data_IF_048625335599
#
_entry.id   IF_048625335599
#
_cell.length_a   1.000
_cell.length_b   1.000
_cell.length_c   1.000
_cell.angle_alpha   90.00
_cell.angle_beta   90.00
_cell.angle_gamma   90.00
#
_symmetry.space_group_name_H-M   'P 1'
#
loop_
_entity.id
_entity.type
_entity.pdbx_description
1 polymer ?
#
# COMPACT_ATOMS: atom_id res chain seq x y z
N UNK A 1 14.34 10.60 -6.52
CA UNK A 1 14.49 9.50 -5.71
C UNK A 1 13.60 8.70 -6.29
N UNK A 2 12.78 9.11 -7.51
CA UNK A 2 12.00 8.18 -8.82
C UNK A 2 12.93 7.02 -9.13
N UNK A 3 13.84 7.60 -9.59
CA UNK A 3 14.82 6.71 -10.46
C UNK A 3 15.27 5.19 -9.41
N UNK A 4 15.96 5.80 -8.04
CA UNK A 4 16.22 5.18 -7.08
C UNK A 4 14.63 3.76 -6.45
N UNK A 5 13.62 4.51 -6.59
CA UNK A 5 12.65 3.68 -6.28
C UNK A 5 12.30 2.30 -7.81
N UNK A 6 12.35 3.01 -8.99
CA UNK A 6 12.16 2.35 -10.22
C UNK A 6 13.09 0.73 -9.58
N UNK A 7 14.33 1.31 -9.74
CA UNK A 7 15.62 0.29 -9.19
C UNK A 7 15.18 -0.70 -8.22
N UNK A 8 14.61 -0.47 -7.25
CA UNK A 8 14.08 -1.18 -5.89
C UNK A 8 13.03 -2.15 -6.94
N UNK A 9 12.35 -1.00 -7.30
CA UNK A 9 11.21 -2.08 -7.74
C UNK A 9 11.54 -3.00 -8.92
N UNK A 10 12.55 -2.98 -9.71
CA UNK A 10 13.08 -3.68 -10.69
C UNK A 10 14.22 -5.26 -10.29
N UNK A 11 14.69 -4.72 -9.00
CA UNK A 11 15.29 -5.75 -8.45
C UNK A 11 13.96 -6.65 -7.56
N UNK A 12 13.27 -5.99 -6.95
CA UNK A 12 12.01 -6.92 -6.13
C UNK A 12 11.24 -8.12 -7.39
N UNK A 13 11.12 -7.41 -8.49
CA UNK A 13 10.21 -8.73 -9.76
C UNK A 13 11.54 -9.54 -10.38
N UNK A 14 12.74 -9.34 -10.22
CA UNK A 14 14.02 -10.34 -10.65
C UNK A 14 13.58 -11.35 -9.68
N UNK A 15 13.10 -11.15 -8.83
CA UNK A 15 12.89 -12.44 -7.77
C UNK A 15 11.42 -12.83 -7.73
N UNK A 16 11.48 -14.13 -7.16
CA UNK A 16 10.04 -14.74 -7.04
C UNK A 16 10.03 -15.12 -5.46
N UNK A 17 11.46 -15.39 -4.57
CA UNK A 17 12.14 -15.60 -3.53
C UNK A 17 11.65 -14.49 -2.63
N UNK A 18 10.71 -15.01 -1.80
CA UNK A 18 10.45 -14.33 -0.49
C UNK A 18 11.30 -13.75 0.26
N UNK A 19 12.41 -14.70 1.00
CA UNK A 19 13.88 -14.09 1.44
C UNK A 19 14.52 -13.71 0.76
N UNK A 20 14.93 -13.29 -0.43
CA UNK A 20 15.59 -12.39 -1.37
C UNK A 20 15.33 -10.94 -1.34
N UNK A 21 13.84 -11.39 -1.56
CA UNK A 21 13.22 -9.89 -1.70
C UNK A 21 13.06 -9.15 -0.15
N UNK A 22 13.37 -10.02 0.96
CA UNK A 22 13.37 -9.19 2.19
C UNK A 22 15.05 -8.61 2.39
N UNK A 23 15.60 -9.63 1.83
CA UNK A 23 17.22 -9.30 1.97
C UNK A 23 17.66 -8.04 1.29
N UNK A 24 16.55 -7.94 -0.15
CA UNK A 24 16.85 -6.72 -1.07
C UNK A 24 16.01 -5.32 -0.27
N UNK A 25 15.28 -5.58 0.41
CA UNK A 25 14.64 -4.34 1.05
C UNK A 25 15.38 -3.89 2.03
N UNK A 26 15.98 -5.09 2.85
CA UNK A 26 16.52 -4.39 4.30
C UNK A 26 18.08 -3.58 3.37
N UNK A 27 18.72 -4.36 2.62
CA UNK A 27 19.81 -3.71 2.07
C UNK A 27 19.67 -1.90 1.41
N UNK A 28 18.00 -1.79 1.72
CA UNK A 28 17.36 -0.83 0.68
C UNK A 28 17.23 0.35 1.66
N UNK A 29 17.25 0.26 2.88
CA UNK A 29 16.53 0.51 4.10
C UNK A 29 15.98 1.98 4.54
N UNK A 30 16.55 3.24 2.83
CA UNK A 30 15.99 4.69 2.41
C UNK A 30 14.23 4.00 2.05
N UNK A 31 14.01 3.12 2.12
CA UNK A 31 12.61 3.08 1.42
C UNK A 31 11.56 2.84 2.54
N UNK A 32 11.78 2.31 3.39
CA UNK A 32 11.27 2.67 4.49
C UNK A 32 10.08 3.33 4.58
N UNK A 33 10.53 4.57 4.36
CA UNK A 33 9.01 5.80 4.83
C UNK A 33 8.19 5.45 3.54
N UNK A 34 8.52 5.41 2.35
CA UNK A 34 8.44 5.50 0.66
C UNK A 34 7.64 4.39 0.94
N UNK A 35 7.97 2.97 1.47
CA UNK A 35 7.16 1.65 2.03
C UNK A 35 5.78 2.00 2.63
N UNK A 36 6.47 2.37 3.69
CA UNK A 36 4.80 2.80 4.58
C UNK A 36 3.68 3.71 4.10
N UNK A 37 4.69 5.04 3.38
CA UNK A 37 3.41 5.84 2.62
C UNK A 37 2.48 5.19 1.63
N UNK A 38 2.90 3.99 0.67
CA UNK A 38 2.29 3.49 -0.36
C UNK A 38 1.55 1.81 0.88
N UNK A 39 1.83 1.12 1.15
CA UNK A 39 1.24 -0.07 2.36
C UNK A 39 0.59 0.36 3.20
N UNK A 40 0.69 1.41 3.89
CA UNK A 40 -0.45 1.77 5.12
C UNK A 40 -1.81 1.88 5.54
N UNK A 41 -2.90 0.77 5.60
CA UNK A 41 -3.99 1.05 4.91
C UNK A 41 -4.30 2.20 5.77
N UNK A 42 -4.23 3.43 6.57
CA UNK A 42 -4.57 4.49 7.11
C UNK A 42 -4.34 5.38 6.17
N UNK A 43 -3.22 5.83 5.39
CA UNK A 43 -2.87 6.47 4.51
C UNK A 43 -4.19 6.43 3.18
N UNK A 44 -4.75 7.41 2.90
CA UNK A 44 -5.64 7.55 1.84
C UNK A 44 -5.05 8.33 0.75
N UNK A 45 -5.42 8.13 -0.42
CA UNK A 45 -4.73 9.62 -1.31
C UNK A 45 -6.11 9.80 -1.95
N UNK A 46 -7.16 8.98 -1.90
CA UNK A 46 -8.65 9.04 -2.90
C UNK A 46 -8.97 9.65 -4.43
N UNK A 47 -7.80 8.83 -5.06
CA UNK A 47 -7.19 9.01 -6.37
C UNK A 47 -6.84 7.77 -6.67
N UNK A 48 -7.12 7.28 -8.48
CA UNK A 48 -6.69 5.69 -8.86
C UNK A 48 -5.82 6.40 -10.08
N UNK A 49 -5.10 5.41 -10.58
CA UNK A 49 -4.49 5.37 -12.04
C UNK A 49 -5.56 5.95 -12.78
N UNK A 50 -6.37 5.20 -12.63
CA UNK A 50 -7.77 5.05 -13.76
C UNK A 50 -8.38 5.90 -13.87
N UNK A 51 -8.49 6.81 -13.00
CA UNK A 51 -9.15 8.04 -13.43
C UNK A 51 -7.99 9.31 -13.36
N UNK A 52 -6.61 9.13 -13.23
CA UNK A 52 -5.90 10.17 -13.53
C UNK A 52 -5.71 10.40 -14.98
N UNK A 53 -5.73 8.98 -15.58
CA UNK A 53 -5.32 8.38 -16.86
C UNK A 53 -6.98 8.92 -17.75
N UNK A 54 -7.95 9.12 -17.29
CA UNK A 54 -9.09 9.56 -18.02
C UNK A 54 -9.45 10.72 -17.96
N UNK A 55 -9.02 11.82 -16.88
CA UNK A 55 -9.05 13.33 -16.81
C UNK A 55 -7.54 13.47 -16.89
N UNK A 56 -6.95 13.82 -18.10
CA UNK A 56 -5.87 14.69 -18.70
C UNK A 56 -6.07 15.98 -17.77
N UNK A 57 -6.15 16.24 -17.14
CA UNK A 57 -6.25 18.08 -16.38
C UNK A 57 -4.55 18.29 -15.85
N UNK A 58 -4.13 19.32 -16.00
CA UNK A 58 -3.32 19.93 -15.45
C UNK A 58 -3.24 21.39 -15.34
N UNK A 59 -2.86 21.34 -13.89
CA UNK A 59 -3.70 23.04 -13.26
C UNK A 59 -2.40 23.70 -12.12
N UNK A 60 -1.20 23.21 -12.69
CA UNK A 60 0.15 24.26 -12.13
C UNK A 60 0.55 23.47 -10.57
N UNK A 61 -0.36 22.31 -9.81
CA UNK A 61 0.19 22.29 -8.55
C UNK A 61 1.22 21.17 -8.94
N UNK A 62 2.42 21.89 -8.22
CA UNK A 62 4.22 21.14 -8.27
C UNK A 62 3.83 21.02 -7.01
N UNK A 63 5.04 19.79 -7.27
CA UNK A 63 5.83 18.92 -6.02
C UNK A 63 6.95 18.61 -6.61
N UNK A 64 8.22 19.46 -5.36
CA UNK A 64 9.24 19.38 -5.06
C UNK A 64 10.31 18.24 -5.39
N UNK A 65 8.96 17.31 -5.18
CA UNK A 65 10.09 15.83 -4.87
C UNK A 65 9.09 14.66 -4.52
N UNK A 66 9.21 13.12 -4.69
CA UNK A 66 8.09 12.57 -4.37
C UNK A 66 7.28 12.13 -2.89
N UNK A 67 8.49 12.82 -2.04
CA UNK A 67 7.57 13.25 -0.25
C UNK A 67 6.83 13.86 -0.84
N UNK A 68 7.05 15.44 -0.73
CA UNK A 68 6.46 16.43 -0.77
C UNK A 68 4.65 16.11 -1.64
N UNK A 69 5.01 15.63 -2.69
CA UNK A 69 4.08 15.08 -3.76
C UNK A 69 3.12 14.00 -2.89
N UNK A 70 3.56 13.50 -2.25
CA UNK A 70 2.58 11.82 -1.55
C UNK A 70 1.71 13.21 0.16
N UNK A 71 2.86 13.86 0.43
CA UNK A 71 1.99 14.70 1.47
C UNK A 71 0.96 15.36 0.76
N UNK A 72 1.34 16.33 -0.13
CA UNK A 72 0.02 16.77 -0.88
C UNK A 72 -1.28 16.30 -1.18
N UNK A 73 -0.90 14.79 -1.68
CA UNK A 73 -1.76 13.99 -2.02
C UNK A 73 -2.58 13.46 -0.67
N UNK A 74 -2.55 13.20 0.25
CA UNK A 74 -3.03 13.13 1.43
C UNK A 74 -3.95 14.24 1.98
N UNK A 75 -3.59 15.80 1.66
CA UNK A 75 -4.30 16.88 1.65
C UNK A 75 -5.50 17.18 0.96
N UNK A 76 -5.22 16.75 -0.27
CA UNK A 76 -6.48 16.96 -1.35
C UNK A 76 -7.15 15.88 -1.87
N UNK A 77 -8.47 16.55 -2.19
CA UNK A 77 -9.60 15.53 -2.26
C UNK A 77 -9.98 15.54 -3.93
N UNK A 78 -10.67 14.70 -4.70
CA UNK A 78 -11.41 14.94 -6.04
C UNK A 78 -10.77 15.51 -7.31
N UNK A 79 -10.99 16.19 -7.62
CA UNK A 79 -9.88 16.30 -8.92
C UNK A 79 -8.91 17.18 -8.96
N UNK A 80 -8.56 17.86 -8.03
CA UNK A 80 -6.79 18.21 -7.24
C UNK A 80 -6.09 17.10 -7.13
N UNK A 81 -6.65 16.13 -6.40
CA UNK A 81 -5.76 14.98 -6.34
C UNK A 81 -4.88 14.68 -8.19
N UNK A 82 -6.25 14.30 -8.95
CA UNK A 82 -5.87 14.04 -9.97
C UNK A 82 -4.92 15.25 -11.02
N UNK A 83 -5.57 16.18 -10.79
CA UNK A 83 -4.46 17.37 -10.98
C UNK A 83 -3.03 17.09 -10.72
N UNK A 84 -2.59 17.09 -9.49
CA UNK A 84 -1.48 16.71 -8.85
C UNK A 84 -0.71 15.77 -9.06
N UNK A 85 -1.54 14.67 -9.74
CA UNK A 85 -0.32 13.32 -10.19
C UNK A 85 -0.50 13.87 -11.31
N UNK A 86 -1.37 14.31 -12.79
CA UNK A 86 -0.81 14.67 -13.53
C UNK A 86 0.26 15.49 -13.99
N UNK A 87 0.33 16.52 -12.73
CA UNK A 87 1.47 17.30 -12.93
C UNK A 87 2.61 16.98 -13.06
N UNK A 88 2.35 15.85 -11.83
CA UNK A 88 4.01 15.47 -11.14
C UNK A 88 4.37 14.24 -12.43
N UNK A 89 3.64 13.69 -13.11
CA UNK A 89 3.86 12.48 -13.72
C UNK A 89 4.74 13.25 -15.50
N UNK A 90 4.00 14.45 -15.37
CA UNK A 90 4.60 15.70 -16.48
C UNK A 90 6.02 16.16 -16.04
N UNK A 91 6.00 16.51 -15.30
CA UNK A 91 7.19 17.21 -14.25
C UNK A 91 8.72 16.20 -14.04
N UNK A 92 8.04 15.43 -13.81
CA UNK A 92 9.68 14.05 -13.04
C UNK A 92 9.07 12.77 -14.03
N UNK A 93 8.31 12.76 -15.23
CA UNK A 93 8.32 11.21 -15.91
C UNK A 93 7.67 10.29 -15.14
N UNK A 94 8.63 8.90 -15.81
CA UNK A 94 7.90 8.02 -14.63
C UNK A 94 6.05 7.15 -14.43
N UNK A 95 5.55 7.55 -15.15
CA UNK A 95 3.99 7.39 -15.11
C UNK A 95 3.69 6.27 -14.62
N UNK A 96 4.14 4.72 -15.19
CA UNK A 96 3.73 3.85 -14.76
C UNK A 96 4.07 3.60 -12.70
N UNK A 97 5.01 3.76 -12.71
CA UNK A 97 6.20 4.13 -11.17
C UNK A 97 4.76 4.96 -10.81
N UNK A 98 4.73 5.92 -10.73
CA UNK A 98 3.41 7.25 -10.14
C UNK A 98 2.54 7.16 -9.51
N UNK A 99 1.85 6.28 -10.81
CA UNK A 99 0.88 5.19 -10.97
C UNK A 99 0.33 4.12 -9.86
N UNK A 100 1.46 3.54 -9.85
CA UNK A 100 1.24 2.19 -8.61
C UNK A 100 1.78 2.44 -7.96
N UNK A 101 2.17 3.61 -6.94
CA UNK A 101 2.54 4.63 -5.90
C UNK A 101 1.07 4.96 -5.88
N UNK A 102 0.37 5.65 -6.45
CA UNK A 102 -0.97 6.14 -6.32
C UNK A 102 -2.11 5.11 -5.95
N UNK A 103 -1.68 3.91 -6.48
CA UNK A 103 -2.55 2.61 -6.47
C UNK A 103 -2.11 1.62 -5.08
N UNK A 104 -1.17 2.69 -4.28
CA UNK A 104 -0.55 1.46 -3.42
C UNK A 104 -0.23 0.15 -3.76
N UNK A 105 0.30 -0.30 -5.03
CA UNK A 105 0.89 -1.47 -5.02
C UNK A 105 1.91 -1.29 -6.37
N UNK A 106 3.07 -0.99 -5.76
CA UNK A 106 4.15 -1.28 -6.65
C UNK A 106 4.17 -2.53 -7.92
N UNK A 107 3.12 -3.55 -7.94
CA UNK A 107 3.20 -4.51 -8.84
C UNK A 107 4.39 -5.35 -9.00
N UNK A 108 5.30 -5.42 -7.71
CA UNK A 108 6.49 -6.55 -7.29
C UNK A 108 6.16 -7.74 -6.74
N UNK A 109 5.37 -7.91 -5.97
CA UNK A 109 4.31 -8.96 -5.54
C UNK A 109 5.02 -8.96 -3.90
N UNK A 110 4.91 -7.88 -3.16
CA UNK A 110 5.40 -7.75 -1.85
C UNK A 110 4.27 -7.36 -1.19
N UNK A 111 4.22 -7.48 0.08
CA UNK A 111 3.01 -7.34 0.64
C UNK A 111 3.30 -6.67 1.66
N UNK A 112 2.41 -6.31 3.40
CA UNK A 112 2.86 -6.02 4.56
C UNK A 112 3.66 -7.11 4.92
N UNK A 113 3.50 -8.18 5.22
CA UNK A 113 3.95 -9.36 5.92
C UNK A 113 5.10 -9.12 5.57
N UNK A 114 6.03 -9.50 4.06
CA UNK A 114 7.41 -9.06 3.24
C UNK A 114 7.23 -7.84 3.90
N UNK A 115 6.96 -6.73 3.80
CA UNK A 115 7.50 -5.43 4.13
C UNK A 115 8.00 -5.42 5.91
N UNK A 116 7.10 -6.12 6.73
CA UNK A 116 7.23 -6.34 7.87
C UNK A 116 8.84 -7.07 8.29
N UNK A 117 9.02 -8.40 7.34
CA UNK A 117 9.76 -9.31 8.00
C UNK A 117 10.94 -8.44 7.54
N UNK A 118 11.31 -7.79 6.63
CA UNK A 118 12.00 -7.06 6.41
C UNK A 118 12.35 -5.49 7.69
N UNK A 119 11.72 -5.34 7.78
CA UNK A 119 11.06 -3.77 8.54
C UNK A 119 10.00 -3.99 9.73
N UNK A 120 10.51 -5.06 10.71
CA UNK A 120 9.41 -5.18 11.55
C UNK A 120 8.49 -3.68 12.31
N UNK A 121 7.42 -3.98 11.83
CA UNK A 121 6.41 -3.15 12.41
C UNK A 121 6.11 -1.87 11.92
N UNK A 122 6.86 -2.07 10.67
CA UNK A 122 6.56 -0.90 9.62
C UNK A 122 4.92 -0.80 9.23
N UNK A 123 4.63 -1.58 8.77
CA UNK A 123 3.22 -1.29 8.13
C UNK A 123 2.18 -1.97 9.77
N UNK A 124 1.52 -0.83 9.83
CA UNK A 124 0.18 -1.40 10.53
C UNK A 124 -0.46 -2.70 10.10
N UNK A 125 -0.53 -3.36 10.57
CA UNK A 125 -1.71 -5.08 10.50
C UNK A 125 -2.38 -4.73 11.66
N UNK A 126 -4.09 -4.81 11.38
CA UNK A 126 -5.22 -5.15 12.14
C UNK A 126 -5.07 -6.50 11.93
N UNK A 127 -4.58 -7.71 12.71
CA UNK A 127 -5.12 -8.87 13.28
C UNK A 127 -6.41 -9.20 14.09
N UNK A 128 -8.01 -9.53 13.07
CA UNK A 128 -9.20 -10.20 13.58
C UNK A 128 -9.19 -11.42 13.97
N UNK A 129 -9.44 -11.65 15.10
CA UNK A 129 -9.71 -13.45 14.93
C UNK A 129 -10.68 -14.12 14.32
N UNK A 130 -10.44 -15.01 13.18
CA UNK A 130 -10.60 -15.65 12.32
C UNK A 130 -11.39 -16.52 13.27
N UNK A 131 -12.93 -17.03 12.56
CA UNK A 131 -13.91 -18.45 13.22
C UNK A 131 -12.58 -19.51 12.34
N UNK A 132 -12.65 -20.48 13.10
CA UNK A 132 -12.13 -21.74 12.71
C UNK A 132 -13.00 -22.82 12.39
N UNK A 133 -12.96 -23.49 11.65
CA UNK A 133 -13.80 -24.75 11.47
C UNK A 133 -13.89 -26.04 12.70
N UNK A 134 -15.28 -25.55 13.29
CA UNK A 134 -15.34 -26.63 14.59
C UNK A 134 -14.98 -27.90 14.11
N UNK A 135 -15.01 -28.64 13.46
CA UNK A 135 -14.73 -30.03 13.34
C UNK A 135 -13.24 -30.45 13.46
N UNK A 136 -12.28 -29.37 13.05
CA UNK A 136 -10.59 -29.03 13.24
C UNK A 136 -10.03 -28.84 14.66
N UNK A 137 -11.13 -28.23 15.59
CA UNK A 137 -10.80 -27.52 16.35
C UNK A 137 -11.79 -27.77 17.90
N UNK A 138 -12.86 -29.00 17.41
CA UNK A 138 -13.24 -29.61 18.55
C UNK A 138 -12.95 -29.76 19.87
N UNK A 139 -11.96 -29.84 20.24
CA UNK A 139 -10.99 -30.45 21.33
C UNK A 139 -10.54 -28.50 21.91
N UNK A 140 -11.27 -27.53 22.07
CA UNK A 140 -11.32 -26.44 22.08
C UNK A 140 -12.30 -25.87 22.84
N UNK A 141 -13.36 -26.59 22.60
CA UNK A 141 -14.95 -26.32 22.79
C UNK A 141 -14.85 -26.80 24.06
N UNK A 142 -15.56 -26.12 25.12
CA UNK A 142 -15.96 -26.67 26.39
C UNK A 142 -17.33 -26.05 26.55
N UNK A 143 -17.90 -26.48 28.13
CA UNK A 143 -19.01 -26.16 28.57
C UNK A 143 -19.57 -24.32 28.46
N UNK A 144 -18.38 -23.62 28.73
CA UNK A 144 -18.09 -21.94 29.20
C UNK A 144 -18.63 -21.34 27.40
N UNK A 145 -18.58 -22.27 26.15
CA UNK A 145 -18.77 -21.86 25.14
C UNK A 145 -20.36 -21.11 24.77
N UNK A 146 -20.69 -20.04 24.10
CA UNK A 146 -21.78 -19.32 23.73
C UNK A 146 -21.62 -19.28 22.34
N UNK A 147 -23.25 -20.07 22.12
CA UNK A 147 -23.23 -19.51 20.33
C UNK A 147 -24.15 -18.61 20.21
N UNK A 148 -23.74 -18.16 19.35
CA UNK A 148 -24.89 -17.15 18.53
C UNK A 148 -25.03 -16.85 17.12
N UNK A 149 -26.45 -16.56 16.84
CA UNK A 149 -26.59 -16.53 15.35
C UNK A 149 -25.60 -15.62 14.85
N UNK A 150 -24.87 -15.84 13.40
CA UNK A 150 -24.39 -15.51 12.59
C UNK A 150 -24.84 -14.43 11.53
N UNK A 151 -25.19 -13.51 11.94
CA UNK A 151 -25.70 -11.82 11.01
C UNK A 151 -25.00 -11.91 9.97
N UNK A 152 -25.55 -11.82 8.30
CA UNK A 152 -24.88 -11.29 7.33
C UNK A 152 -24.84 -9.97 7.55
N UNK A 153 -23.77 -8.76 7.45
CA UNK A 153 -23.56 -7.44 7.19
C UNK A 153 -22.21 -7.02 7.25
N UNK A 154 -21.80 -5.85 7.63
CA UNK A 154 -20.51 -5.64 6.66
C UNK A 154 -19.89 -5.68 8.41
N UNK A 155 -18.78 -5.92 8.67
CA UNK A 155 -17.84 -5.56 9.61
C UNK A 155 -17.80 -4.10 9.61
N UNK A 156 -17.94 -3.78 11.04
CA UNK A 156 -17.34 -2.92 11.70
C UNK A 156 -16.64 -3.02 12.76
N UNK A 157 -15.15 -1.92 12.54
CA UNK A 157 -13.99 -1.92 13.32
C UNK A 157 -14.35 -0.86 14.26
N UNK A 158 -14.33 -0.55 14.88
CA UNK A 158 -14.01 0.60 16.27
C UNK A 158 -12.94 0.66 16.82
#
# INVERSE_FOLDING_TARGET
MLEKLETLVSQLKATSSRNDKVSILKSNSWSKEILLRIYNPDILYGVTSKKCKKLNDLDGLKSVDLYDFLTQLVSLSGHDCVRLVNQFVEDFGHEALVHAVVDKNLKCRIDDTVINLAFPGLIPTFNVALAKNYTDHADYVDDDWLASQKLDGVRLVV
#
